data_IF_701578172051
#
_entry.id   IF_701578172051
#
_cell.length_a   1.000
_cell.length_b   1.000
_cell.length_c   1.000
_cell.angle_alpha   90.00
_cell.angle_beta   90.00
_cell.angle_gamma   90.00
#
_symmetry.space_group_name_H-M   'P 1'
#
loop_
_entity.id
_entity.type
_entity.pdbx_description
1 polymer ?
#
# COMPACT_ATOMS: atom_id res chain seq x y z
N UNK A 1 10.06 17.13 12.46
CA UNK A 1 9.63 17.91 14.04
C UNK A 1 8.19 18.39 13.28
N UNK A 2 7.33 17.45 13.29
CA UNK A 2 5.61 17.73 12.80
C UNK A 2 4.81 18.04 14.27
N UNK A 3 5.26 19.60 14.33
CA UNK A 3 3.91 20.12 15.30
C UNK A 3 2.69 20.02 15.20
N UNK A 4 2.54 19.11 15.66
CA UNK A 4 0.64 19.58 16.27
C UNK A 4 0.22 20.37 17.48
N UNK A 5 -0.07 21.62 16.72
CA UNK A 5 -1.12 22.21 18.09
C UNK A 5 -2.38 21.83 18.53
N UNK A 6 -2.40 21.38 20.04
CA UNK A 6 -3.30 20.88 20.51
C UNK A 6 -3.66 22.31 21.48
N UNK A 7 -4.52 22.78 21.44
CA UNK A 7 -4.99 23.56 22.62
C UNK A 7 -3.95 23.37 24.12
N UNK A 8 -3.87 24.82 24.68
CA UNK A 8 -3.74 24.75 25.86
C UNK A 8 -4.39 25.01 27.02
N UNK A 9 -3.98 23.93 28.15
CA UNK A 9 -3.70 23.89 29.38
C UNK A 9 -2.20 24.08 30.26
N UNK A 10 -2.11 24.63 31.11
CA UNK A 10 -0.70 24.95 31.28
C UNK A 10 -0.65 23.81 33.21
N UNK A 11 -0.31 22.71 32.93
CA UNK A 11 0.28 21.86 34.20
C UNK A 11 1.04 20.73 33.48
N UNK A 12 2.17 20.44 34.29
CA UNK A 12 3.03 19.23 33.76
C UNK A 12 3.47 19.02 32.57
N UNK A 13 4.77 19.75 32.10
CA UNK A 13 5.88 19.09 30.88
C UNK A 13 6.39 17.79 31.59
N UNK A 14 5.19 16.53 31.04
CA UNK A 14 6.24 15.40 31.04
C UNK A 14 6.32 15.02 29.59
N UNK A 15 7.97 15.50 29.37
CA UNK A 15 8.50 15.01 28.27
C UNK A 15 8.33 13.58 28.09
N UNK A 16 7.56 12.96 27.22
CA UNK A 16 7.61 11.60 27.08
C UNK A 16 9.03 11.92 25.84
N UNK A 17 9.98 10.65 26.18
CA UNK A 17 10.53 10.88 25.25
C UNK A 17 10.03 9.01 24.57
N UNK A 18 9.73 9.81 23.66
CA UNK A 18 9.04 8.66 22.56
C UNK A 18 10.19 7.72 22.06
N UNK A 19 10.80 6.60 22.28
CA UNK A 19 11.86 5.75 22.07
C UNK A 19 11.46 5.29 20.69
N UNK A 20 12.23 5.36 19.78
CA UNK A 20 11.54 4.87 18.70
C UNK A 20 11.19 3.56 18.83
N UNK A 21 9.88 2.87 18.61
CA UNK A 21 9.60 1.90 18.97
C UNK A 21 10.36 0.76 17.39
N UNK A 22 11.41 -0.32 18.09
CA UNK A 22 12.20 -1.17 17.82
C UNK A 22 11.74 -1.39 16.53
N UNK A 23 12.15 -1.59 15.27
CA UNK A 23 11.39 -2.06 13.79
C UNK A 23 11.63 -3.74 14.25
N UNK A 24 10.39 -4.20 14.19
CA UNK A 24 10.45 -5.73 14.42
C UNK A 24 11.19 -6.67 13.43
N UNK A 25 12.00 -7.82 13.68
CA UNK A 25 12.68 -9.00 13.34
C UNK A 25 12.03 -10.21 13.50
N UNK A 26 11.83 -10.86 12.11
CA UNK A 26 10.97 -11.89 12.14
C UNK A 26 11.62 -13.22 12.10
N UNK A 27 11.55 -14.15 13.01
CA UNK A 27 12.34 -15.45 13.05
C UNK A 27 11.61 -16.12 11.87
N UNK A 28 12.48 -17.38 11.27
CA UNK A 28 12.42 -18.33 10.46
C UNK A 28 10.56 -18.69 10.25
N UNK A 29 10.12 -19.31 11.86
CA UNK A 29 8.72 -19.21 11.84
C UNK A 29 7.69 -18.45 11.59
N UNK A 30 8.27 -16.85 11.58
CA UNK A 30 7.23 -16.12 11.80
C UNK A 30 6.97 -15.81 10.22
N UNK A 31 8.34 -16.01 9.55
CA UNK A 31 8.51 -15.65 7.80
C UNK A 31 7.82 -16.91 7.04
N UNK A 32 7.46 -17.97 7.60
CA UNK A 32 6.50 -19.06 7.07
C UNK A 32 5.00 -18.12 6.70
N UNK A 33 4.62 -17.99 8.18
CA UNK A 33 3.74 -17.09 8.79
C UNK A 33 3.27 -16.17 7.45
N UNK A 34 4.14 -15.42 7.46
CA UNK A 34 4.12 -13.82 6.42
C UNK A 34 4.09 -14.30 5.11
N UNK A 35 4.93 -15.66 4.49
CA UNK A 35 4.40 -16.10 3.25
C UNK A 35 3.15 -16.53 3.20
N UNK A 36 2.70 -17.39 4.16
CA UNK A 36 1.20 -17.61 3.84
C UNK A 36 0.11 -16.56 4.10
N UNK A 37 0.30 -16.06 4.97
CA UNK A 37 -1.12 -14.57 4.70
C UNK A 37 -0.51 -13.28 3.67
N UNK A 38 0.70 -13.36 2.61
CA UNK A 38 0.79 -13.01 2.08
C UNK A 38 0.50 -13.34 0.61
N UNK A 39 0.73 -14.69 0.39
CA UNK A 39 0.08 -15.74 -0.58
C UNK A 39 -1.58 -15.39 -0.54
N UNK A 40 -2.25 -15.22 0.49
CA UNK A 40 -4.28 -15.49 0.71
C UNK A 40 -4.57 -14.80 0.22
N UNK A 41 -3.26 -13.02 0.34
CA UNK A 41 -3.50 -11.58 -0.19
C UNK A 41 -3.42 -11.23 -1.01
N UNK A 42 -2.14 -12.04 -2.05
CA UNK A 42 -2.05 -11.98 -3.58
C UNK A 42 -3.31 -12.79 -4.01
N UNK A 43 -3.89 -13.61 -3.72
CA UNK A 43 -4.96 -14.79 -4.14
C UNK A 43 -6.14 -14.20 -4.53
N UNK A 44 -6.39 -13.34 -3.03
CA UNK A 44 -7.59 -12.72 -3.14
C UNK A 44 -7.61 -11.65 -3.86
N UNK A 45 -6.36 -10.63 -4.34
CA UNK A 45 -6.23 -9.52 -5.06
C UNK A 45 -6.56 -10.19 -6.53
N UNK A 46 -5.84 -10.99 -6.42
CA UNK A 46 -5.79 -11.60 -8.48
C UNK A 46 -7.34 -11.98 -8.28
N UNK A 47 -8.24 -12.23 -7.78
CA UNK A 47 -9.71 -12.85 -8.19
C UNK A 47 -10.50 -11.56 -7.59
N UNK A 48 -10.39 -10.46 -7.10
CA UNK A 48 -10.46 -9.44 -7.01
C UNK A 48 -10.60 -8.00 -8.45
N UNK A 49 -9.60 -8.68 -9.12
CA UNK A 49 -8.47 -7.93 -9.97
C UNK A 49 -9.83 -8.26 -11.08
N UNK A 50 -9.97 -9.51 -11.20
CA UNK A 50 -10.65 -10.35 -12.58
C UNK A 50 -12.32 -9.41 -12.58
N UNK A 51 -12.79 -8.88 -11.37
CA UNK A 51 -14.15 -8.18 -11.47
C UNK A 51 -14.36 -7.19 -11.76
N UNK A 52 -12.89 -6.47 -12.23
CA UNK A 52 -13.11 -5.21 -12.57
C UNK A 52 -13.56 -5.27 -13.96
N UNK A 53 -14.74 -4.91 -14.02
CA UNK A 53 -15.68 -5.00 -15.41
C UNK A 53 -16.82 -3.75 -15.31
N UNK A 54 -16.85 -2.98 -16.42
CA UNK A 54 -17.76 -2.19 -17.02
C UNK A 54 -19.33 -2.46 -15.92
N UNK A 55 -20.01 -1.15 -15.23
CA UNK A 55 -21.33 -1.92 -14.73
C UNK A 55 -21.28 -2.71 -13.34
N UNK A 56 -20.07 -3.19 -13.02
CA UNK A 56 -19.83 -3.99 -11.38
C UNK A 56 -20.39 -2.69 -10.44
N UNK A 57 -20.50 -2.94 -9.19
CA UNK A 57 -20.25 -1.74 -8.34
C UNK A 57 -19.12 -1.63 -7.43
N UNK A 58 -18.46 -0.56 -6.94
CA UNK A 58 -17.34 -0.81 -5.81
C UNK A 58 -18.07 -1.86 -4.49
N UNK A 59 -18.88 -1.69 -4.21
CA UNK A 59 -19.63 -2.73 -2.98
C UNK A 59 -19.78 -3.51 -2.99
N UNK A 60 -20.00 -4.51 -4.66
CA UNK A 60 -19.74 -5.51 -4.98
C UNK A 60 -18.81 -6.44 -5.00
N UNK A 61 -17.44 -5.41 -5.35
CA UNK A 61 -16.21 -5.90 -5.06
C UNK A 61 -15.56 -6.25 -3.90
N UNK A 62 -15.59 -5.11 -2.66
CA UNK A 62 -15.73 -5.24 -1.96
C UNK A 62 -16.47 -6.69 -0.74
N UNK A 63 -17.57 -6.63 -1.37
CA UNK A 63 -18.56 -7.74 -0.19
C UNK A 63 -17.53 -8.79 -0.94
N UNK A 64 -17.20 -9.01 -2.27
CA UNK A 64 -16.47 -9.65 -2.98
C UNK A 64 -14.75 -10.29 -2.17
N UNK A 65 -14.94 -9.40 -1.81
CA UNK A 65 -13.43 -9.76 -1.14
C UNK A 65 -13.22 -10.45 0.64
N UNK A 66 -14.93 -10.28 0.98
CA UNK A 66 -15.24 -10.39 2.56
C UNK A 66 -15.30 -12.44 1.78
N UNK A 67 -15.87 -12.96 1.28
CA UNK A 67 -16.16 -13.93 0.88
C UNK A 67 -15.39 -14.95 0.12
N UNK A 68 -13.81 -14.00 -0.84
CA UNK A 68 -12.93 -14.78 -1.11
C UNK A 68 -11.73 -14.97 0.01
N UNK A 69 -12.08 -14.33 0.81
CA UNK A 69 -11.39 -13.89 2.58
C UNK A 69 -11.77 -15.20 3.26
N UNK A 70 -13.06 -15.48 3.35
CA UNK A 70 -13.47 -16.64 4.53
C UNK A 70 -13.43 -17.88 3.28
N UNK A 71 -13.37 -18.01 2.40
CA UNK A 71 -13.21 -19.41 1.81
C UNK A 71 -11.37 -19.61 2.21
N UNK A 72 -10.57 -18.80 1.65
CA UNK A 72 -9.19 -19.01 2.33
C UNK A 72 -8.93 -19.11 3.90
N UNK A 73 -10.10 -19.23 4.70
CA UNK A 73 -9.65 -19.18 5.94
C UNK A 73 -9.19 -18.10 6.31
N UNK A 74 -8.98 -17.25 5.99
CA UNK A 74 -8.52 -15.47 6.63
C UNK A 74 -9.90 -14.27 6.43
N UNK A 75 -9.39 -13.73 7.26
CA UNK A 75 -10.39 -12.14 7.89
C UNK A 75 -9.68 -11.27 6.72
N UNK A 76 -10.55 -10.24 6.91
CA UNK A 76 -10.00 -8.22 6.32
C UNK A 76 -9.00 -7.94 8.10
N UNK A 77 -7.95 -7.18 6.54
CA UNK A 77 -7.15 -6.43 8.46
C UNK A 77 -7.77 -5.10 8.11
N UNK A 78 -8.30 -5.15 7.32
CA UNK A 78 -9.45 -3.47 7.27
C UNK A 78 -10.62 -3.05 7.71
N UNK A 79 -11.62 -3.91 8.05
CA UNK A 79 -12.55 -3.96 8.30
C UNK A 79 -12.38 -3.72 9.44
N UNK A 80 -13.23 -2.48 10.42
CA UNK A 80 -13.23 -2.13 11.72
C UNK A 80 -11.98 -1.56 11.78
N UNK A 81 -10.55 -1.61 11.18
CA UNK A 81 -9.20 -0.76 11.50
C UNK A 81 -9.66 0.80 11.67
N UNK A 82 -9.43 1.71 12.54
CA UNK A 82 -9.47 2.74 13.11
C UNK A 82 -11.01 3.47 12.40
N UNK A 83 -12.12 2.30 12.43
CA UNK A 83 -13.33 2.58 12.08
C UNK A 83 -13.54 2.12 10.47
N UNK A 84 -12.81 2.18 9.42
CA UNK A 84 -12.89 1.94 8.22
C UNK A 84 -13.98 0.57 8.01
N UNK A 85 -14.80 1.50 6.96
CA UNK A 85 -15.94 0.44 6.95
C UNK A 85 -16.27 -0.61 6.12
N UNK A 86 -14.90 -0.51 4.90
CA UNK A 86 -14.94 -2.02 4.04
C UNK A 86 -14.11 -3.01 4.25
N UNK A 87 -13.75 -4.32 3.47
CA UNK A 87 -13.39 -5.37 3.88
C UNK A 87 -12.43 -5.29 2.81
N UNK A 88 -12.10 -3.80 2.13
CA UNK A 88 -11.10 -3.76 1.38
C UNK A 88 -10.42 -2.30 0.85
N UNK A 89 -10.05 -1.82 0.68
CA UNK A 89 -10.07 -0.33 -0.16
C UNK A 89 -10.02 -0.33 -1.64
N UNK A 90 -11.07 0.69 -2.09
CA UNK A 90 -11.51 0.31 -3.78
C UNK A 90 -11.51 1.96 -4.41
N UNK A 91 -10.62 2.22 -4.80
CA UNK A 91 -10.27 4.00 -5.06
C UNK A 91 -10.55 3.78 -7.14
N UNK A 92 -10.87 4.69 -7.31
CA UNK A 92 -11.47 4.90 -9.01
C UNK A 92 -10.16 6.51 -8.99
N UNK A 93 -10.00 5.94 -10.58
CA UNK A 93 -9.07 7.53 -11.20
C UNK A 93 -8.50 8.07 -10.26
N UNK A 94 -8.87 9.65 -9.76
CA UNK A 94 -8.38 10.36 -8.81
C UNK A 94 -8.43 10.32 -7.39
N UNK A 95 -9.18 9.03 -7.08
CA UNK A 95 -8.67 8.57 -5.49
C UNK A 95 -7.63 7.97 -5.62
N UNK A 96 -7.13 8.36 -4.72
CA UNK A 96 -5.47 7.37 -4.55
C UNK A 96 -5.01 6.38 -3.75
N UNK A 97 -6.08 6.27 -2.33
CA UNK A 97 -5.75 5.32 -1.66
C UNK A 97 -7.47 5.14 -0.42
N UNK A 98 -7.64 4.41 0.05
CA UNK A 98 -8.84 4.35 0.95
C UNK A 98 -10.02 4.65 0.66
N UNK A 99 -10.41 4.34 -0.66
CA UNK A 99 -11.94 4.60 -1.32
C UNK A 99 -12.71 3.55 -0.86
N UNK A 100 -13.94 3.75 -0.14
CA UNK A 100 -14.65 3.15 0.54
C UNK A 100 -15.57 2.40 -1.03
N UNK A 101 -15.87 1.24 -0.61
CA UNK A 101 -16.58 0.13 -1.64
C UNK A 101 -18.49 0.46 -1.31
N UNK A 102 -18.93 1.03 -2.21
CA UNK A 102 -20.30 1.72 -2.47
C UNK A 102 -21.12 1.41 -3.50
N UNK A 103 -22.46 2.19 -3.73
CA UNK A 103 -22.93 1.99 -4.80
C UNK A 103 -22.37 2.44 -6.25
N UNK A 104 -21.21 2.95 -6.24
CA UNK A 104 -20.14 4.31 -7.73
C UNK A 104 -20.06 2.22 -8.64
N UNK A 105 -20.46 2.73 -9.71
CA UNK A 105 -20.39 1.61 -10.77
C UNK A 105 -18.97 1.92 -11.88
N UNK A 106 -18.43 0.90 -12.11
CA UNK A 106 -16.97 1.26 -12.79
C UNK A 106 -17.39 1.07 -14.21
N UNK A 107 -16.96 2.27 -14.92
CA UNK A 107 -17.14 2.79 -16.12
C UNK A 107 -16.10 2.17 -16.87
N UNK A 108 -16.36 1.90 -18.29
CA UNK A 108 -15.58 1.86 -19.10
C UNK A 108 -14.17 2.92 -19.21
N UNK A 109 -12.92 2.69 -18.99
CA UNK A 109 -11.70 3.84 -19.00
C UNK A 109 -11.47 4.15 -17.77
N UNK A 110 -12.35 3.61 -16.33
CA UNK A 110 -12.12 3.70 -15.08
C UNK A 110 -10.53 2.80 -14.96
N UNK A 111 -9.56 3.84 -14.21
CA UNK A 111 -8.91 2.71 -13.63
C UNK A 111 -9.15 2.62 -12.00
N UNK A 112 -8.93 1.36 -11.60
CA UNK A 112 -9.87 0.95 -10.16
C UNK A 112 -8.12 0.62 -9.31
N UNK A 113 -7.50 1.13 -8.35
CA UNK A 113 -7.46 0.53 -7.08
C UNK A 113 -7.63 0.02 -6.34
N UNK A 114 -7.22 -1.58 -6.53
CA UNK A 114 -7.90 -2.70 -5.15
C UNK A 114 -6.73 -2.44 -3.92
N UNK A 115 -6.25 -2.33 -2.73
CA UNK A 115 -5.61 -2.71 -1.68
C UNK A 115 -6.43 -4.02 -1.04
N UNK A 116 -5.80 -4.25 -0.72
CA UNK A 116 -6.14 -5.89 0.58
C UNK A 116 -5.11 -6.17 1.57
N UNK A 117 -5.68 -5.63 2.47
CA UNK A 117 -4.84 -6.69 3.61
C UNK A 117 -5.50 -7.76 3.92
N UNK A 118 -5.18 -9.03 4.41
CA UNK A 118 -5.96 -10.28 5.39
C UNK A 118 -4.73 -10.52 6.01
N UNK A 119 -5.74 -11.25 7.31
CA UNK A 119 -5.17 -11.70 8.47
C UNK A 119 -5.45 -13.00 8.37
N UNK A 120 -4.19 -13.97 8.08
CA UNK A 120 -4.32 -15.74 8.47
C UNK A 120 -3.68 -15.77 9.69
N UNK A 121 -3.86 -16.40 10.65
CA UNK A 121 -3.36 -17.04 11.47
C UNK A 121 -2.27 -15.95 12.81
N UNK A 122 -3.07 -14.75 12.61
CA UNK A 122 -2.72 -13.63 13.57
C UNK A 122 -1.50 -13.22 12.56
N UNK A 123 -1.25 -13.43 11.31
CA UNK A 123 -0.26 -12.69 10.38
C UNK A 123 -0.78 -11.75 9.19
N UNK A 124 -0.40 -10.95 8.76
CA UNK A 124 -0.97 -9.61 8.11
C UNK A 124 -0.15 -10.12 6.56
N UNK A 125 -0.71 -10.02 5.30
CA UNK A 125 -0.58 -10.05 3.92
C UNK A 125 -1.04 -8.81 3.89
N UNK A 126 -0.43 -7.67 3.01
CA UNK A 126 -0.91 -6.40 2.28
C UNK A 126 -0.27 -6.42 0.94
N UNK A 127 -1.65 -5.87 0.24
CA UNK A 127 -1.16 -5.54 -1.16
C UNK A 127 -2.01 -4.83 -1.70
N UNK A 128 -1.57 -4.70 -2.94
CA UNK A 128 -2.29 -3.51 -3.78
C UNK A 128 -2.54 -3.50 -5.21
N UNK A 129 -2.72 -3.11 -5.96
CA UNK A 129 -2.71 -3.09 -7.84
C UNK A 129 -3.80 -2.02 -8.26
N UNK A 130 -3.33 -1.20 -9.83
CA UNK A 130 -4.25 -0.37 -10.54
C UNK A 130 -4.69 -1.50 -11.50
N UNK A 131 -6.36 -1.56 -11.42
CA UNK A 131 -6.37 -2.52 -12.78
C UNK A 131 -7.26 -1.50 -13.72
N UNK A 132 -6.82 -1.49 -14.99
CA UNK A 132 -7.84 -0.51 -15.69
C UNK A 132 -9.17 -1.68 -16.34
N UNK A 133 -10.14 -0.86 -16.69
CA UNK A 133 -11.97 -1.00 -16.64
C UNK A 133 -11.61 -1.08 -18.32
N UNK A 134 -11.47 -1.71 -18.57
CA UNK A 134 -11.05 -1.62 -20.22
C UNK A 134 -10.17 -0.81 -20.55
N UNK A 135 -9.88 -0.30 -22.11
CA UNK A 135 -9.12 0.70 -22.29
C UNK A 135 -9.03 1.63 -21.98
N UNK A 136 -7.83 2.38 -21.30
CA UNK A 136 -7.85 3.38 -21.03
C UNK A 136 -6.93 4.70 -22.16
N UNK A 137 -6.95 6.00 -21.70
CA UNK A 137 -6.14 7.02 -22.23
C UNK A 137 -4.82 6.81 -22.41
N UNK A 138 -3.97 7.03 -23.21
CA UNK A 138 -2.46 6.45 -23.49
C UNK A 138 -1.54 6.83 -22.42
N UNK A 139 -1.94 8.62 -21.21
CA UNK A 139 -1.18 8.71 -20.39
C UNK A 139 -1.65 8.07 -18.88
N UNK A 140 -3.36 7.82 -18.71
CA UNK A 140 -3.08 6.95 -17.73
C UNK A 140 -2.77 5.71 -17.82
N UNK A 141 -2.65 5.02 -18.95
CA UNK A 141 -1.53 3.40 -19.02
C UNK A 141 -0.40 3.86 -19.01
N UNK A 142 0.68 4.78 -19.74
CA UNK A 142 1.74 5.12 -18.89
C UNK A 142 1.77 5.58 -17.55
N UNK A 143 1.27 6.07 -16.37
CA UNK A 143 1.63 6.18 -15.22
C UNK A 143 0.82 4.75 -14.72
N UNK A 144 0.03 3.80 -15.04
CA UNK A 144 0.05 2.78 -14.32
C UNK A 144 0.77 1.70 -14.62
N UNK A 145 1.58 1.65 -15.95
CA UNK A 145 2.64 1.18 -16.33
C UNK A 145 4.18 1.49 -15.21
N UNK A 146 3.80 3.09 -15.27
CA UNK A 146 5.24 3.05 -14.64
C UNK A 146 5.16 3.32 -13.17
N UNK A 147 3.79 3.30 -12.99
CA UNK A 147 4.29 2.73 -10.93
C UNK A 147 4.21 1.43 -10.58
N UNK A 148 3.58 0.85 -11.44
CA UNK A 148 4.23 -0.52 -11.74
C UNK A 148 5.90 -0.78 -11.52
N UNK A 149 6.12 -0.55 -12.76
CA UNK A 149 7.75 -0.56 -12.91
C UNK A 149 8.32 -0.14 -11.51
N UNK A 150 8.03 0.86 -11.10
CA UNK A 150 8.77 2.10 -10.05
C UNK A 150 8.76 0.85 -8.80
N UNK A 151 7.34 0.75 -8.42
CA UNK A 151 7.43 -0.56 -7.86
C UNK A 151 8.40 -1.29 -7.72
N UNK A 152 8.01 -2.33 -9.20
CA UNK A 152 9.58 -3.73 -9.43
C UNK A 152 11.12 -2.98 -9.28
N UNK A 153 11.13 -1.85 -9.15
CA UNK A 153 12.81 -1.46 -9.55
C UNK A 153 12.96 -1.24 -7.92
N UNK A 154 12.01 -0.46 -7.56
CA UNK A 154 12.27 -0.20 -6.06
C UNK A 154 12.81 -1.40 -5.18
N UNK A 155 11.91 -2.45 -5.28
CA UNK A 155 11.99 -4.23 -4.45
C UNK A 155 14.04 -4.07 -4.25
N UNK A 156 14.45 -4.44 -5.28
CA UNK A 156 15.94 -4.46 -5.29
C UNK A 156 16.46 -3.84 -4.06
N UNK A 157 16.26 -2.60 -3.67
CA UNK A 157 16.68 -1.90 -2.33
C UNK A 157 16.35 -2.46 -1.33
N UNK A 158 15.47 -3.36 -1.12
CA UNK A 158 15.17 -3.90 0.16
C UNK A 158 16.04 -4.65 0.87
N UNK A 159 17.71 -4.35 0.76
CA UNK A 159 17.87 -5.69 1.27
C UNK A 159 19.27 -5.38 2.08
N UNK A 160 19.36 -6.09 3.26
CA UNK A 160 19.92 -6.29 4.61
C UNK A 160 21.30 -5.38 4.21
N UNK A 161 21.99 -4.27 4.91
CA UNK A 161 22.66 -3.57 5.19
C UNK A 161 22.62 -2.01 4.06
N UNK A 162 21.70 -1.78 3.53
CA UNK A 162 21.11 -0.67 2.38
C UNK A 162 20.61 -0.04 3.54
N UNK A 163 20.48 1.20 3.24
CA UNK A 163 19.36 2.09 3.74
C UNK A 163 18.08 2.33 3.15
N UNK A 164 16.94 2.42 4.19
CA UNK A 164 15.11 2.90 3.59
C UNK A 164 15.58 3.90 2.75
N UNK A 165 16.44 4.57 2.97
CA UNK A 165 16.11 6.17 1.87
C UNK A 165 16.59 5.79 0.67
N UNK A 166 17.54 4.71 0.24
CA UNK A 166 17.75 4.38 -1.18
C UNK A 166 16.45 4.14 -1.80
N UNK A 167 15.48 2.98 -1.00
CA UNK A 167 14.23 2.69 -1.63
C UNK A 167 13.75 3.78 -1.99
N UNK A 168 13.15 4.65 -0.67
CA UNK A 168 12.41 5.92 -1.18
C UNK A 168 13.44 6.83 -2.17
N UNK A 169 14.22 6.74 -2.27
CA UNK A 169 14.74 8.22 -3.44
C UNK A 169 14.52 7.18 -4.56
N UNK A 170 14.72 6.10 -4.60
CA UNK A 170 14.55 5.68 -6.19
C UNK A 170 13.14 5.65 -6.54
N UNK A 171 11.98 5.51 -5.84
CA UNK A 171 10.70 5.87 -6.21
C UNK A 171 10.73 7.74 -6.83
N UNK A 172 10.93 8.07 -5.85
CA UNK A 172 10.82 9.56 -6.39
C UNK A 172 11.49 10.05 -7.20
N UNK A 173 13.08 9.20 -7.66
CA UNK A 173 13.38 10.01 -8.79
C UNK A 173 13.04 9.33 -10.23
N UNK A 174 12.57 8.06 -10.08
CA UNK A 174 12.04 7.57 -11.21
C UNK A 174 10.75 7.82 -11.98
N UNK A 175 9.99 8.40 -10.57
CA UNK A 175 8.38 9.24 -10.62
C UNK A 175 8.87 10.25 -11.15
N UNK A 176 9.73 11.66 -10.84
CA UNK A 176 9.46 12.55 -11.07
C UNK A 176 10.46 12.73 -12.39
N UNK A 177 11.21 11.57 -12.62
CA UNK A 177 12.00 11.92 -14.45
C UNK A 177 10.81 11.82 -15.30
N UNK A 178 10.03 10.56 -14.85
CA UNK A 178 9.02 10.60 -15.93
C UNK A 178 7.48 11.96 -15.67
N UNK A 179 8.14 12.59 -15.08
CA UNK A 179 6.87 14.18 -14.88
C UNK A 179 6.07 13.37 -13.68
N UNK A 180 6.05 12.96 -13.17
CA UNK A 180 4.42 12.10 -12.03
C UNK A 180 4.99 12.99 -10.93
N UNK A 181 3.84 13.29 -9.92
CA UNK A 181 3.74 13.48 -8.90
C UNK A 181 3.84 12.13 -8.01
N UNK A 182 4.52 12.59 -7.04
CA UNK A 182 5.08 11.80 -5.47
C UNK A 182 3.83 12.15 -4.60
N UNK A 183 2.76 11.03 -3.88
CA UNK A 183 2.25 11.26 -2.94
C UNK A 183 3.29 11.25 -1.85
N UNK A 184 3.29 12.85 -0.75
CA UNK A 184 4.13 12.53 0.50
C UNK A 184 3.26 12.21 1.50
N UNK A 185 1.99 12.43 1.68
CA UNK A 185 1.08 12.79 3.03
C UNK A 185 0.69 10.90 3.57
N UNK A 186 1.02 10.09 2.46
CA UNK A 186 0.87 7.98 3.01
C UNK A 186 1.78 7.81 2.44
N UNK A 187 2.22 6.77 3.04
CA UNK A 187 3.95 6.08 3.16
C UNK A 187 3.27 4.63 3.59
N UNK A 188 4.21 4.01 2.66
CA UNK A 188 4.66 2.14 3.23
C UNK A 188 4.71 2.38 4.67
N UNK A 189 5.26 0.79 4.98
CA UNK A 189 5.30 0.58 6.32
C UNK A 189 5.48 -0.21 6.57
N UNK A 190 5.75 -1.13 7.81
CA UNK A 190 6.65 -2.31 8.22
C UNK A 190 5.14 -3.27 8.50
N UNK A 191 5.27 -4.57 8.58
CA UNK A 191 3.61 -4.82 8.65
C UNK A 191 4.35 -6.42 9.13
N UNK A 192 2.90 -7.36 9.86
CA UNK A 192 3.66 -8.67 10.41
C UNK A 192 2.12 -8.58 11.32
N UNK A 193 2.40 -8.49 12.76
CA UNK A 193 1.06 -8.94 13.36
C UNK A 193 0.44 -8.15 13.58
N UNK A 194 0.83 -6.54 13.61
CA UNK A 194 -0.29 -5.25 12.57
C UNK A 194 -0.14 -5.03 11.36
N UNK A 195 -1.45 -3.89 11.63
CA UNK A 195 -1.31 -3.51 9.86
C UNK A 195 0.17 -2.75 9.66
N UNK A 196 0.17 -1.74 10.73
CA UNK A 196 0.94 -0.85 10.09
C UNK A 196 1.87 -1.17 11.65
N UNK A 197 3.17 -1.62 11.06
CA UNK A 197 4.71 -1.35 12.28
C UNK A 197 5.30 -0.63 11.51
N UNK A 198 6.42 -0.33 12.59
CA UNK A 198 7.38 0.17 11.78
C UNK A 198 8.93 -0.56 11.03
N UNK A 199 9.57 0.10 10.17
CA UNK A 199 9.49 1.68 9.64
C UNK A 199 8.59 2.30 8.69
N UNK A 200 8.10 3.33 9.15
CA UNK A 200 8.07 4.08 7.47
C UNK A 200 8.52 4.19 6.53
N UNK A 201 8.03 4.10 5.02
CA UNK A 201 8.19 3.63 3.81
C UNK A 201 8.13 4.96 3.42
N UNK A 202 8.46 6.26 3.26
CA UNK A 202 8.14 7.68 2.52
C UNK A 202 7.92 6.95 1.16
N UNK A 203 7.75 7.24 -0.01
CA UNK A 203 7.96 7.28 -1.42
C UNK A 203 8.85 8.20 -1.73
N UNK A 204 9.31 8.91 -0.85
CA UNK A 204 10.33 10.36 -1.13
C UNK A 204 11.66 10.11 0.03
N UNK A 205 13.10 10.71 -0.31
CA UNK A 205 13.82 10.75 0.34
C UNK A 205 15.36 11.14 -0.02
N UNK A 206 15.88 10.87 0.81
CA UNK A 206 17.37 11.23 0.35
C UNK A 206 18.26 9.96 0.67
N UNK A 207 18.94 9.29 -0.55
CA UNK A 207 20.02 8.44 -0.69
C UNK A 207 20.52 8.16 0.74
N UNK A 208 21.03 7.21 0.93
CA UNK A 208 22.05 7.11 2.10
C UNK A 208 21.12 7.42 3.94
N UNK A 209 19.96 7.84 3.54
CA UNK A 209 19.15 8.19 4.74
C UNK A 209 18.52 7.14 5.40
N UNK A 210 18.00 7.51 6.64
CA UNK A 210 16.75 6.44 7.40
C UNK A 210 17.44 5.03 8.18
N UNK A 211 16.64 4.69 8.72
CA UNK A 211 17.07 3.15 9.14
C UNK A 211 18.01 1.96 8.18
N UNK A 212 18.86 1.34 8.89
CA UNK A 212 19.62 0.44 8.44
C UNK A 212 18.56 -0.55 8.16
N UNK A 213 18.61 -1.41 6.44
CA UNK A 213 17.78 -2.61 7.27
C UNK A 213 18.58 -3.84 7.31
N UNK A 214 17.64 -4.55 7.65
CA UNK A 214 18.19 -5.93 8.32
C UNK A 214 17.14 -7.37 7.82
N UNK A 215 18.19 -7.87 7.52
CA UNK A 215 17.44 -9.66 7.18
C UNK A 215 16.41 -9.69 8.25
N UNK A 216 14.94 -10.11 7.83
CA UNK A 216 13.63 -10.56 8.69
C UNK A 216 13.05 -9.39 9.06
N UNK A 217 13.35 -8.01 8.96
CA UNK A 217 12.10 -7.06 8.22
C UNK A 217 10.74 -8.01 7.46
N UNK A 218 10.04 -7.01 7.22
CA UNK A 218 9.03 -7.24 6.21
C UNK A 218 8.04 -6.05 6.37
N UNK A 219 8.41 -5.02 4.76
CA UNK A 219 7.97 -4.28 4.48
C UNK A 219 6.43 -3.85 3.63
N UNK A 220 5.56 -3.09 3.73
CA UNK A 220 4.73 -3.16 2.66
C UNK A 220 5.17 -1.79 2.10
N UNK A 221 5.98 -1.67 0.73
CA UNK A 221 6.49 -0.93 -0.08
C UNK A 221 5.16 -0.80 -1.61
N UNK A 222 4.62 0.77 -1.08
CA UNK A 222 3.43 1.09 -2.05
C UNK A 222 3.49 2.62 -2.69
N UNK A 223 3.85 2.41 -3.67
CA UNK A 223 3.71 3.77 -4.53
C UNK A 223 3.05 4.27 -4.26
N UNK A 224 2.43 5.52 -4.44
CA UNK A 224 1.64 6.27 -4.85
C UNK A 224 1.77 7.60 -6.00
N UNK A 225 1.56 7.45 -7.22
CA UNK A 225 1.64 8.06 -7.96
C UNK A 225 0.68 8.68 -8.64
N UNK A 226 0.91 10.49 -8.96
CA UNK A 226 0.05 11.25 -9.78
C UNK A 226 0.30 11.59 -11.09
N UNK A 227 -0.42 11.63 -11.59
CA UNK A 227 -0.37 12.16 -13.29
C UNK A 227 -0.02 13.13 -13.27
N UNK A 228 -0.28 14.29 -11.62
CA UNK A 228 -0.54 15.33 -11.81
C UNK A 228 0.92 16.05 -11.08
N UNK A 229 0.02 16.62 -9.87
CA UNK A 229 0.81 17.11 -8.62
C UNK A 229 0.95 16.39 -7.72
N UNK A 230 1.43 16.47 -6.69
CA UNK A 230 1.54 15.52 -5.76
C UNK A 230 0.58 15.82 -4.86
N UNK A 231 0.26 16.81 -4.65
CA UNK A 231 -0.99 17.06 -3.56
C UNK A 231 -2.09 16.17 -3.33
N UNK A 232 -2.56 16.08 -1.99
CA UNK A 232 -4.00 15.39 -1.94
C UNK A 232 -4.74 15.75 -0.81
N UNK A 233 -5.74 15.56 -1.14
CA UNK A 233 -6.68 15.74 -0.05
C UNK A 233 -7.92 14.39 0.81
N UNK A 234 -8.22 14.88 2.03
CA UNK A 234 -9.15 13.32 2.34
C UNK A 234 -10.88 14.70 2.00
N UNK A 235 -11.84 12.94 1.95
CA UNK A 235 -12.83 13.62 1.54
C UNK A 235 -14.01 13.59 2.84
N UNK A 236 -15.03 14.25 2.85
CA UNK A 236 -15.52 14.10 3.71
C UNK A 236 -16.19 12.56 5.01
N UNK A 237 -16.40 11.70 3.94
CA UNK A 237 -16.48 10.58 4.42
C UNK A 237 -14.86 9.75 5.33
N UNK A 238 -14.19 10.85 5.76
CA UNK A 238 -12.69 10.58 6.14
C UNK A 238 -12.16 9.82 6.06
N UNK A 239 -11.75 9.09 4.74
CA UNK A 239 -11.26 8.09 4.44
C UNK A 239 -10.59 8.33 3.27
N UNK A 240 -11.54 8.85 1.93
CA UNK A 240 -11.18 8.42 0.47
C UNK A 240 -10.15 9.61 0.83
N UNK A 241 -9.15 9.49 0.10
CA UNK A 241 -8.34 10.28 -0.60
C UNK A 241 -8.33 10.75 -1.75
N UNK A 242 -7.91 11.51 -2.41
CA UNK A 242 -8.27 12.28 -3.64
C UNK A 242 -7.15 13.30 -4.26
N UNK A 243 -6.37 13.07 -5.09
CA UNK A 243 -5.47 14.41 -6.13
C UNK A 243 -6.41 15.68 -5.90
N UNK A 244 -5.46 16.62 -5.74
CA UNK A 244 -5.82 17.62 -5.22
C UNK A 244 -6.14 18.63 -6.81
N UNK A 245 -5.51 17.85 -7.63
CA UNK A 245 -5.69 18.75 -9.11
C UNK A 245 -6.98 17.74 -9.77
N UNK A 246 -7.33 16.56 -9.14
CA UNK A 246 -8.60 15.91 -9.89
C UNK A 246 -8.23 15.09 -10.83
N UNK A 247 -6.50 14.74 -11.45
CA UNK A 247 -5.70 14.00 -12.55
C UNK A 247 -5.78 12.54 -11.86
N UNK A 248 -5.97 11.28 -12.49
CA UNK A 248 -5.50 9.91 -12.36
C UNK A 248 -4.70 9.92 -11.22
N UNK A 249 -4.35 8.88 -10.28
CA UNK A 249 -3.48 8.28 -9.29
C UNK A 249 -3.42 6.59 -9.64
N UNK A 250 -2.06 6.24 -9.52
CA UNK A 250 -2.13 4.50 -9.79
C UNK A 250 -1.13 3.99 -8.04
N UNK A 251 -1.83 3.37 -7.77
CA UNK A 251 -1.11 2.67 -6.33
C UNK A 251 -0.64 1.34 -6.41
N UNK A 252 0.30 0.70 -6.38
CA UNK A 252 0.72 -0.80 -6.27
C UNK A 252 1.43 -1.12 -5.39
N UNK A 253 1.51 -2.53 -4.43
CA UNK A 253 2.17 -2.27 -3.54
C UNK A 253 2.27 -4.01 -3.29
N UNK A 254 3.62 -4.63 -3.05
CA UNK A 254 3.96 -5.69 -2.32
C UNK A 254 4.16 -5.56 -0.57
N UNK A 255 3.72 -6.66 -0.13
CA UNK A 255 5.01 -7.19 1.17
C UNK A 255 6.43 -7.79 0.87
N UNK A 256 7.34 -7.16 1.49
CA UNK A 256 8.88 -7.62 0.85
C UNK A 256 9.08 -7.79 1.85
N UNK A 257 10.19 -9.06 2.14
CA UNK A 257 10.74 -10.15 3.29
C UNK A 257 12.17 -9.52 2.82
N UNK A 258 12.94 -8.52 3.97
CA UNK A 258 14.29 -8.00 3.50
C UNK A 258 15.19 -9.23 3.88
N UNK A 259 16.45 -9.60 3.22
CA UNK A 259 16.57 -10.86 2.57
C UNK A 259 18.53 -10.58 3.02
N UNK A 260 19.52 -10.81 3.33
CA UNK A 260 21.14 -11.02 2.71
C UNK A 260 21.11 -10.67 1.70
N UNK A 261 20.58 -11.78 0.92
CA UNK A 261 20.90 -10.80 -1.20
C UNK A 261 19.69 -10.56 -1.37
N UNK A 262 18.53 -11.15 -1.67
CA UNK A 262 17.73 -11.03 -2.71
C UNK A 262 16.67 -10.92 -2.01
N UNK A 263 15.52 -10.04 -2.23
CA UNK A 263 14.55 -9.27 -1.34
C UNK A 263 13.44 -10.41 -1.61
N UNK A 264 12.38 -10.95 -0.82
CA UNK A 264 11.53 -12.30 -1.20
C UNK A 264 9.76 -11.09 -1.33
N UNK A 265 9.58 -11.42 -2.53
CA UNK A 265 8.07 -10.81 -2.63
C UNK A 265 6.98 -11.98 -1.80
N UNK A 266 6.35 -11.38 -0.80
CA UNK A 266 5.57 -12.73 -0.51
C UNK A 266 3.98 -12.60 -0.69
N UNK A 267 3.64 -11.47 -1.13
CA UNK A 267 2.87 -11.41 -1.63
C UNK A 267 2.66 -11.36 -3.47
N UNK A 268 3.28 -12.40 -3.57
CA UNK A 268 3.47 -13.11 -5.25
C UNK A 268 2.53 -14.40 -5.53
N UNK A 269 1.74 -14.74 -6.45
CA UNK A 269 0.82 -15.82 -6.62
C UNK A 269 1.90 -17.24 -6.90
N UNK A 270 1.77 -18.29 -5.97
CA UNK A 270 2.53 -19.12 -6.57
C UNK A 270 2.58 -19.35 -8.11
N UNK A 271 4.06 -19.69 -8.56
CA UNK A 271 3.88 -20.52 -9.82
C UNK A 271 3.43 -21.97 -10.41
N UNK A 272 2.26 -21.49 -11.21
CA UNK A 272 1.91 -22.97 -11.51
C UNK A 272 3.25 -23.83 -12.26
N UNK A 273 3.23 -24.75 -11.49
CA UNK A 273 4.39 -25.69 -11.68
C UNK A 273 3.75 -26.44 -13.25
#
# INVERSE_FOLDING_TARGET
MVIILLGFHPSSFLIHYFLPMAIPIKTPAEIDKMRAAGRAAATVLDRLAKLVVPGVTTGEIDRKAGEFMAELGCRSAFLGYRKFPGQTCISINEEVVHGIGGERRLAYGDIVKIDTGVILDGWIGDTATTVPCGAVDPETERLCSATKRILEGAIPFAVAGRRLGDLSNYIETEALRQGFGVVREFVGHGVGRKLHEEPQIPNYGRKGSGPKLKAGMTLAIEPMINLGVEGVRILDDGWTVVTSDGKPSSHFEHTILVTENEPEVLTCLPLIA
#
